data_IF_605029998328
#
_entry.id   IF_605029998328
#
_cell.length_a   1.000
_cell.length_b   1.000
_cell.length_c   1.000
_cell.angle_alpha   90.00
_cell.angle_beta   90.00
_cell.angle_gamma   90.00
#
_symmetry.space_group_name_H-M   'P 1'
#
loop_
_entity.id
_entity.type
_entity.pdbx_description
1 polymer ?
#
# COMPACT_ATOMS: atom_id res chain seq x y z
N UNK A 1 3.25 36.04 24.88
CA UNK A 1 4.15 35.30 24.15
C UNK A 1 3.31 34.40 23.12
N UNK A 2 3.76 35.06 22.03
CA UNK A 2 2.85 34.03 20.96
C UNK A 2 4.30 33.03 20.74
N UNK A 3 3.62 31.80 21.09
CA UNK A 3 4.29 30.13 20.33
C UNK A 3 4.83 30.10 18.97
N UNK A 4 6.03 30.81 18.56
CA UNK A 4 6.23 31.00 17.20
C UNK A 4 6.13 29.47 16.54
N UNK A 5 5.42 29.50 15.44
CA UNK A 5 5.36 28.05 15.08
C UNK A 5 6.21 27.50 13.76
N UNK A 6 7.38 27.48 14.92
CA UNK A 6 8.68 26.63 13.60
C UNK A 6 8.33 25.60 12.98
N UNK A 7 7.95 25.69 11.61
CA UNK A 7 8.21 24.77 10.80
C UNK A 7 9.88 24.10 10.67
N UNK A 8 9.40 23.11 11.64
CA UNK A 8 10.85 22.25 11.33
C UNK A 8 11.21 21.57 10.26
N UNK A 9 12.42 21.82 9.48
CA UNK A 9 12.55 21.21 8.35
C UNK A 9 12.45 19.89 8.03
N UNK A 10 11.94 19.51 7.14
CA UNK A 10 11.83 17.88 7.21
C UNK A 10 12.86 17.35 6.99
N UNK A 11 13.76 16.94 7.72
CA UNK A 11 14.92 16.32 7.68
C UNK A 11 14.37 15.20 7.23
N UNK A 12 14.66 14.38 6.08
CA UNK A 12 14.71 12.71 5.47
C UNK A 12 15.66 11.91 6.13
N UNK A 13 14.31 11.24 6.90
CA UNK A 13 15.40 9.93 7.61
C UNK A 13 15.24 9.12 7.39
N UNK A 14 15.83 8.36 6.27
CA UNK A 14 15.73 7.73 5.47
C UNK A 14 16.09 6.26 6.02
N UNK A 15 16.27 5.79 7.48
CA UNK A 15 16.69 5.06 8.29
C UNK A 15 15.52 3.98 8.91
N UNK A 16 14.18 4.89 8.53
CA UNK A 16 13.35 3.97 9.45
C UNK A 16 11.96 3.42 8.36
N UNK A 17 12.26 2.50 8.14
CA UNK A 17 10.73 1.60 7.49
C UNK A 17 10.31 1.41 8.65
N UNK A 18 8.85 1.81 8.22
CA UNK A 18 7.24 1.15 9.30
C UNK A 18 6.29 -0.02 8.29
N UNK A 19 6.13 -1.53 8.73
CA UNK A 19 5.40 -2.12 8.32
C UNK A 19 4.23 -2.09 8.47
N UNK A 20 3.09 -1.81 7.73
CA UNK A 20 1.96 -1.94 7.51
C UNK A 20 0.89 -3.04 7.51
N UNK A 21 0.04 -3.85 8.24
CA UNK A 21 -0.69 -4.35 7.84
C UNK A 21 -2.27 -4.99 7.95
N UNK A 22 -2.64 -3.97 6.76
CA UNK A 22 -4.28 -3.38 7.06
C UNK A 22 -4.68 -4.88 6.83
N UNK A 23 -6.13 -5.32 6.99
CA UNK A 23 -7.49 -5.92 6.89
C UNK A 23 -8.30 -4.87 5.99
N UNK A 24 -8.76 -5.10 5.34
CA UNK A 24 -10.26 -4.64 4.93
C UNK A 24 -11.14 -4.60 5.37
N UNK A 25 -12.34 -3.56 6.04
CA UNK A 25 -13.49 -3.92 6.48
C UNK A 25 -14.50 -3.08 5.94
N UNK A 26 -15.65 -3.75 5.41
CA UNK A 26 -16.93 -3.09 4.46
C UNK A 26 -17.89 -2.26 5.27
N UNK A 27 -17.98 -1.31 5.06
CA UNK A 27 -19.13 -0.62 6.03
C UNK A 27 -20.18 -0.47 4.57
N UNK A 28 -21.27 0.13 5.17
CA UNK A 28 -22.82 0.45 4.52
C UNK A 28 -22.69 2.01 4.56
N UNK A 29 -22.26 3.08 5.95
CA UNK A 29 -22.42 4.29 5.65
C UNK A 29 -20.49 4.17 6.86
N UNK A 30 -19.81 5.40 6.21
CA UNK A 30 -18.47 5.51 6.02
C UNK A 30 -18.35 5.81 7.70
N UNK A 31 -19.19 6.41 8.21
CA UNK A 31 -19.47 7.26 9.88
C UNK A 31 -19.64 5.65 10.42
N UNK A 32 -19.76 4.68 10.14
CA UNK A 32 -20.03 3.11 11.44
C UNK A 32 -18.31 3.07 12.04
N UNK A 33 -17.69 3.25 11.68
CA UNK A 33 -16.42 3.67 12.82
C UNK A 33 -15.96 5.24 12.83
N UNK A 34 -15.31 5.35 13.74
CA UNK A 34 -14.37 6.70 13.60
C UNK A 34 -13.45 6.82 13.12
N UNK A 35 -12.81 6.20 12.21
CA UNK A 35 -11.51 5.90 11.27
C UNK A 35 -12.11 6.13 9.79
N UNK A 36 -11.00 6.59 9.51
CA UNK A 36 -11.61 7.41 7.97
C UNK A 36 -11.65 5.92 7.04
N UNK A 37 -12.69 5.95 6.70
CA UNK A 37 -13.18 5.28 5.54
C UNK A 37 -13.52 5.73 4.25
N UNK A 38 -13.14 5.15 3.17
CA UNK A 38 -13.64 5.28 1.40
C UNK A 38 -14.49 4.82 0.81
N UNK A 39 -14.96 5.42 0.14
CA UNK A 39 -15.69 4.59 -0.90
C UNK A 39 -15.04 3.51 -1.92
N UNK A 40 -14.94 2.39 -1.78
CA UNK A 40 -14.19 1.23 -3.12
C UNK A 40 -15.59 1.33 -4.22
N UNK A 41 -14.48 0.70 -4.87
CA UNK A 41 -14.89 0.72 -6.48
C UNK A 41 -15.24 -0.64 -6.55
N UNK A 42 -15.25 -1.87 -5.99
CA UNK A 42 -15.98 -2.52 -5.39
C UNK A 42 -16.71 -3.06 -4.57
N UNK A 43 -17.84 -3.19 -4.81
CA UNK A 43 -18.87 -3.18 -3.42
C UNK A 43 -18.38 -4.28 -2.86
N UNK A 44 -18.59 -4.45 -1.64
CA UNK A 44 -18.03 -5.62 -0.72
C UNK A 44 -19.49 -6.59 -0.44
N UNK A 45 -19.67 -7.72 -0.34
CA UNK A 45 -20.19 -9.05 -0.83
C UNK A 45 -21.80 -8.71 -0.50
N UNK A 46 -22.03 -7.49 0.53
CA UNK A 46 -23.69 -7.57 0.75
C UNK A 46 -23.68 -6.38 0.41
N UNK A 47 -23.46 -5.39 -0.95
CA UNK A 47 -23.44 -4.16 -1.27
C UNK A 47 -23.10 -2.72 -0.41
N UNK A 48 -21.93 -2.92 0.34
CA UNK A 48 -21.37 -2.11 1.34
C UNK A 48 -20.70 -1.05 0.22
N UNK A 49 -21.06 -0.47 0.20
CA UNK A 49 -20.10 0.47 -0.87
C UNK A 49 -18.91 1.34 0.13
N UNK A 50 -18.72 1.37 1.40
CA UNK A 50 -17.80 2.15 1.66
C UNK A 50 -16.38 0.79 2.48
N UNK A 51 -15.23 1.24 2.68
CA UNK A 51 -14.97 0.47 3.49
C UNK A 51 -13.95 1.18 4.33
N UNK A 52 -13.07 0.65 5.32
CA UNK A 52 -12.14 1.23 6.11
C UNK A 52 -11.04 0.15 6.33
N UNK A 53 -9.66 0.27 6.67
CA UNK A 53 -8.79 -0.82 6.48
C UNK A 53 -7.86 -0.85 7.88
N UNK A 54 -8.71 -1.75 8.99
CA UNK A 54 -8.22 -1.65 10.36
C UNK A 54 -6.85 -2.48 10.30
N UNK A 55 -5.81 -1.77 10.90
CA UNK A 55 -4.18 -2.53 11.47
C UNK A 55 -4.26 -3.80 11.82
N UNK A 56 -3.34 -5.03 11.81
CA UNK A 56 -3.14 -5.85 12.16
C UNK A 56 -2.05 -6.17 12.85
N UNK A 57 -1.86 -7.04 14.16
CA UNK A 57 -0.73 -7.09 14.50
C UNK A 57 -0.25 -8.31 14.81
N UNK A 58 0.46 -9.27 14.97
CA UNK A 58 1.12 -9.99 15.83
C UNK A 58 1.04 -11.29 14.26
N UNK A 59 1.96 -10.51 13.57
CA UNK A 59 1.56 -11.21 11.74
C UNK A 59 0.33 -11.13 11.40
N UNK A 60 -0.50 -10.74 11.71
CA UNK A 60 -2.14 -10.11 10.93
C UNK A 60 -2.99 -11.01 11.89
N UNK A 61 -2.51 -11.93 12.84
CA UNK A 61 -3.57 -12.74 13.69
C UNK A 61 -4.64 -11.63 14.31
N UNK A 62 -4.22 -10.78 15.05
CA UNK A 62 -4.92 -10.19 15.73
C UNK A 62 -4.98 -8.75 15.25
N UNK A 63 -6.16 -8.12 15.92
CA UNK A 63 -6.59 -6.90 15.45
C UNK A 63 -6.51 -5.83 16.44
N UNK A 64 -5.88 -5.22 15.61
CA UNK A 64 -5.79 -3.53 16.28
C UNK A 64 -6.70 -2.06 16.14
N UNK A 65 -7.18 -1.85 17.57
CA UNK A 65 -8.58 -0.37 16.88
C UNK A 65 -7.92 0.76 16.62
N UNK A 66 -7.30 0.28 15.34
CA UNK A 66 -6.58 2.04 14.54
C UNK A 66 -6.95 1.33 12.93
N UNK A 67 -7.02 2.53 12.29
CA UNK A 67 -6.99 2.22 11.04
C UNK A 67 -5.42 2.43 10.40
N UNK A 68 -5.09 2.05 8.91
CA UNK A 68 -4.40 2.23 8.38
C UNK A 68 -3.94 3.65 8.21
N UNK A 69 -5.10 4.45 7.67
CA UNK A 69 -4.70 5.67 7.07
C UNK A 69 -4.22 6.49 9.04
N UNK A 70 -4.73 6.35 9.94
CA UNK A 70 -4.16 7.04 11.01
C UNK A 70 -2.89 6.94 11.71
N UNK A 71 -2.75 5.41 11.20
CA UNK A 71 -1.51 4.80 11.39
C UNK A 71 -0.31 5.31 10.61
N UNK A 72 -0.98 4.96 9.30
CA UNK A 72 0.35 5.87 8.31
C UNK A 72 0.89 7.35 8.58
N UNK A 73 0.07 8.05 9.12
CA UNK A 73 -0.18 9.31 8.94
C UNK A 73 0.70 10.06 10.60
N UNK A 74 -0.05 8.74 11.62
CA UNK A 74 1.20 9.10 12.70
C UNK A 74 2.41 8.50 12.51
N UNK A 75 3.04 7.94 11.97
CA UNK A 75 4.90 7.23 11.66
C UNK A 75 5.10 8.01 10.98
N UNK A 76 4.86 8.76 10.08
CA UNK A 76 5.04 9.50 9.05
C UNK A 76 5.71 11.25 10.31
N UNK A 77 4.66 11.57 10.92
CA UNK A 77 4.43 12.10 11.86
C UNK A 77 5.49 12.49 13.10
N UNK A 78 5.75 11.17 13.26
CA UNK A 78 6.91 10.28 14.55
C UNK A 78 7.90 10.42 13.63
N UNK A 79 8.38 10.59 12.05
CA UNK A 79 9.68 10.71 11.38
C UNK A 79 10.27 9.25 10.69
N UNK A 80 8.97 8.11 10.49
CA UNK A 80 9.15 7.36 9.73
C UNK A 80 9.88 7.85 8.11
N UNK A 81 10.85 7.46 7.10
CA UNK A 81 11.38 7.82 5.83
C UNK A 81 10.46 6.83 5.00
N UNK A 82 9.50 5.80 5.02
CA UNK A 82 9.31 4.82 4.19
C UNK A 82 8.14 4.42 5.03
N UNK A 83 7.09 3.72 4.15
CA UNK A 83 6.13 2.76 4.54
C UNK A 83 5.84 1.16 3.76
N UNK A 84 6.14 0.80 4.20
CA UNK A 84 5.64 -1.09 3.44
C UNK A 84 4.47 -0.87 3.65
N UNK A 85 3.60 -1.16 2.98
CA UNK A 85 2.24 -1.46 2.86
C UNK A 85 1.96 -2.79 2.12
N UNK A 86 1.17 -3.77 2.80
CA UNK A 86 0.95 -5.17 2.95
C UNK A 86 -0.41 -4.78 2.76
N UNK A 87 -1.34 -5.70 2.43
CA UNK A 87 -2.60 -5.99 1.93
C UNK A 87 -2.89 -7.34 2.67
N UNK A 88 -3.16 -7.72 3.46
CA UNK A 88 -3.81 -9.23 4.44
C UNK A 88 -4.77 -9.73 3.08
N UNK A 89 -5.81 -9.22 2.90
CA UNK A 89 -6.79 -9.74 2.27
C UNK A 89 -6.32 -10.27 0.79
N UNK A 90 -5.27 -9.39 0.30
CA UNK A 90 -4.47 -9.64 -1.21
C UNK A 90 -3.12 -10.71 -1.08
N UNK A 91 -2.88 -11.01 0.26
CA UNK A 91 -1.70 -11.87 0.49
C UNK A 91 -1.65 -13.06 -0.02
N UNK A 92 -0.76 -13.62 -0.43
CA UNK A 92 -0.72 -14.92 -1.07
C UNK A 92 -1.87 -15.44 -2.12
N UNK A 93 -2.98 -14.27 -2.99
CA UNK A 93 -4.04 -14.28 -3.80
C UNK A 93 -3.10 -14.11 -5.32
N UNK A 94 -2.46 -13.35 -5.48
CA UNK A 94 -1.76 -13.21 -6.88
C UNK A 94 -2.28 -12.30 -7.39
N UNK A 95 -3.64 -12.01 -7.59
CA UNK A 95 -4.65 -11.44 -8.07
C UNK A 95 -4.74 -9.80 -8.35
N UNK A 96 -3.93 -9.28 -7.72
CA UNK A 96 -3.71 -7.81 -8.09
C UNK A 96 -3.18 -6.96 -6.82
N UNK A 97 -3.13 -5.69 -6.89
CA UNK A 97 -3.14 -5.15 -5.80
C UNK A 97 -4.07 -3.99 -5.34
N UNK A 98 -4.28 -4.09 -4.01
CA UNK A 98 -5.42 -3.09 -3.29
C UNK A 98 -5.19 -2.03 -3.91
N UNK A 99 -5.55 -1.08 -5.24
CA UNK A 99 -5.40 -0.22 -5.73
C UNK A 99 -6.32 0.94 -4.42
N UNK A 100 -7.36 0.73 -4.41
CA UNK A 100 -7.75 1.59 -3.51
C UNK A 100 -7.30 1.54 -1.93
N UNK A 101 -6.83 0.80 -1.21
CA UNK A 101 -5.86 0.80 -0.10
C UNK A 101 -4.39 1.67 -0.81
N UNK A 102 -3.76 1.43 -1.61
CA UNK A 102 -2.62 1.91 -2.31
C UNK A 102 -2.57 3.54 -2.34
N UNK A 103 -3.78 3.82 -3.42
CA UNK A 103 -4.22 5.03 -3.61
C UNK A 103 -4.45 5.94 -1.86
N UNK A 104 -5.22 5.26 -0.98
CA UNK A 104 -5.70 5.65 0.40
C UNK A 104 -4.57 6.06 1.10
N UNK A 105 -3.57 5.50 0.95
CA UNK A 105 -2.24 5.56 2.11
C UNK A 105 -1.44 6.38 1.24
N UNK A 106 -1.11 6.04 0.08
CA UNK A 106 0.29 7.08 -0.99
C UNK A 106 -0.53 8.43 -1.37
N UNK A 107 -1.98 8.64 -1.02
CA UNK A 107 -2.29 10.18 -0.62
C UNK A 107 -2.32 10.75 0.41
N UNK A 108 -2.09 10.17 1.56
CA UNK A 108 -2.06 10.62 2.56
C UNK A 108 -0.99 11.07 3.33
N UNK A 109 0.02 10.42 2.96
CA UNK A 109 1.19 10.61 3.59
C UNK A 109 2.64 11.51 2.30
N UNK A 110 3.14 12.08 2.75
CA UNK A 110 4.35 12.66 1.49
C UNK A 110 5.90 11.76 1.83
N UNK A 111 5.97 10.23 2.71
CA UNK A 111 6.84 9.58 2.61
C UNK A 111 6.91 8.52 1.42
N UNK A 112 8.17 8.06 0.91
CA UNK A 112 7.78 6.94 -0.15
C UNK A 112 6.72 5.53 0.70
N UNK A 113 5.61 5.32 -0.02
CA UNK A 113 4.94 3.87 0.29
C UNK A 113 5.51 2.68 -0.79
N UNK A 114 5.49 1.66 -0.58
CA UNK A 114 6.07 0.59 -1.21
C UNK A 114 4.88 -0.25 -0.86
N UNK A 115 4.07 -0.72 -2.26
CA UNK A 115 3.23 -1.90 -2.23
C UNK A 115 3.77 -3.26 -1.96
N UNK A 116 3.82 -4.24 -0.98
CA UNK A 116 4.14 -5.35 -0.90
C UNK A 116 3.68 -6.63 -0.98
N UNK A 117 2.25 -6.68 -1.45
CA UNK A 117 1.45 -8.05 -1.14
C UNK A 117 0.90 -7.80 -2.71
N UNK A 118 0.23 -8.83 -2.91
CA UNK A 118 -0.76 -8.98 -4.34
C UNK A 118 -0.56 -9.08 -5.42
N UNK A 119 0.78 -8.65 -6.26
CA UNK A 119 1.01 -8.95 -7.76
C UNK A 119 1.73 -10.25 -7.59
N UNK A 120 0.85 -11.12 -8.60
CA UNK A 120 1.00 -12.41 -9.67
C UNK A 120 1.41 -12.72 -10.87
N UNK A 121 1.30 -11.09 -11.63
CA UNK A 121 1.68 -10.94 -12.83
C UNK A 121 2.52 -9.49 -13.00
N UNK A 122 3.25 -9.30 -14.54
CA UNK A 122 3.82 -8.20 -14.88
C UNK A 122 2.64 -7.10 -14.59
N UNK A 123 1.58 -7.32 -15.06
CA UNK A 123 0.34 -6.53 -15.98
C UNK A 123 0.15 -6.20 -14.30
N UNK A 124 0.00 -6.54 -13.17
CA UNK A 124 -0.83 -6.33 -12.02
C UNK A 124 0.37 -4.79 -11.41
N UNK A 125 1.86 -5.47 -12.00
CA UNK A 125 2.48 -3.89 -11.20
C UNK A 125 2.19 -2.99 -12.01
N UNK A 126 2.08 -2.87 -13.79
CA UNK A 126 1.36 -1.87 -14.55
C UNK A 126 0.62 -1.18 -14.03
N UNK A 127 -0.14 -1.55 -13.90
CA UNK A 127 -2.10 -1.35 -13.11
C UNK A 127 -1.21 -0.77 -11.96
N UNK A 128 -1.13 -0.92 -10.90
CA UNK A 128 -0.66 -0.06 -10.18
C UNK A 128 0.32 1.22 -10.49
N UNK A 129 1.39 1.43 -10.83
CA UNK A 129 1.92 1.97 -11.29
C UNK A 129 0.91 3.25 -12.00
N UNK A 130 0.34 3.06 -12.73
CA UNK A 130 -0.80 4.20 -13.63
C UNK A 130 -1.62 4.65 -12.49
N UNK A 131 -2.51 3.92 -11.19
CA UNK A 131 -3.45 4.10 -10.76
C UNK A 131 -3.01 4.48 -9.41
N UNK A 132 -1.81 4.36 -8.90
CA UNK A 132 -1.64 4.98 -7.26
C UNK A 132 0.08 5.87 -7.48
N UNK A 133 -0.11 6.68 -6.63
CA UNK A 133 1.04 8.09 -6.64
C UNK A 133 2.46 7.03 -5.74
N UNK A 134 2.10 5.42 -5.25
CA UNK A 134 3.37 5.02 -4.84
C UNK A 134 4.51 4.82 -5.30
N UNK A 135 5.64 4.73 -4.25
CA UNK A 135 6.78 5.14 -5.08
C UNK A 135 7.56 3.54 -5.34
N UNK A 136 6.87 2.36 -5.07
CA UNK A 136 7.60 1.48 -5.55
C UNK A 136 6.73 0.05 -5.32
N UNK A 137 7.09 -1.28 -6.10
CA UNK A 137 6.12 -1.91 -5.87
C UNK A 137 7.16 -3.68 -5.58
N UNK A 138 7.24 -4.50 -4.70
CA UNK A 138 7.16 -5.18 -4.70
C UNK A 138 6.46 -6.59 -4.97
N UNK A 139 6.70 -7.21 -6.05
CA UNK A 139 6.42 -8.79 -6.39
C UNK A 139 7.35 -9.65 -6.40
N UNK A 140 6.66 -10.19 -4.76
CA UNK A 140 7.12 -11.46 -4.19
C UNK A 140 6.72 -12.73 -4.75
N UNK A 141 5.67 -13.10 -5.04
CA UNK A 141 5.26 -14.21 -5.77
C UNK A 141 4.81 -13.86 -7.47
N UNK A 142 5.09 -13.13 -8.31
CA UNK A 142 5.01 -13.27 -9.92
C UNK A 142 6.07 -13.90 -10.28
N UNK A 143 7.09 -14.36 -9.28
CA UNK A 143 8.42 -15.42 -9.92
C UNK A 143 8.77 -16.78 -8.94
N UNK A 144 7.73 -17.53 -9.40
CA UNK A 144 7.72 -18.73 -9.05
C UNK A 144 9.41 -19.63 -9.13
N UNK A 145 10.24 -19.06 -9.26
CA UNK A 145 11.82 -19.80 -9.70
C UNK A 145 12.69 -18.87 -9.00
N UNK A 146 12.44 -18.83 -7.54
CA UNK A 146 13.80 -18.38 -6.69
C UNK A 146 13.96 -16.51 -6.47
N UNK A 147 13.52 -15.96 -7.15
CA UNK A 147 13.88 -14.43 -7.58
C UNK A 147 13.05 -13.00 -7.08
N UNK A 148 13.70 -12.44 -6.58
CA UNK A 148 12.84 -11.47 -5.59
C UNK A 148 12.97 -10.16 -6.31
N UNK A 149 11.96 -9.63 -7.09
CA UNK A 149 12.41 -8.40 -7.72
C UNK A 149 11.72 -6.78 -7.13
N UNK A 150 12.23 -6.00 -7.15
CA UNK A 150 12.07 -4.72 -6.60
C UNK A 150 11.57 -3.88 -7.84
N UNK A 151 10.47 -3.19 -7.80
CA UNK A 151 10.35 -1.97 -8.88
C UNK A 151 10.19 -0.78 -8.57
N UNK A 152 10.90 0.41 -8.51
CA UNK A 152 10.82 1.83 -8.55
C UNK A 152 9.89 2.56 -9.54
N UNK A 153 8.92 3.55 -9.38
CA UNK A 153 7.83 4.60 -9.79
C UNK A 153 9.13 5.45 -10.86
N UNK A 154 10.33 5.43 -10.45
CA UNK A 154 11.02 6.18 -11.81
C UNK A 154 11.58 5.36 -13.22
N UNK A 155 10.80 4.18 -13.38
CA UNK A 155 11.50 3.31 -14.27
C UNK A 155 10.32 2.74 -15.26
N UNK A 156 9.07 3.27 -14.97
CA UNK A 156 7.85 2.36 -16.04
C UNK A 156 7.80 2.12 -17.21
N UNK A 157 8.62 2.75 -17.85
CA UNK A 157 8.74 2.95 -19.17
C UNK A 157 9.81 1.82 -19.28
N UNK A 158 10.88 1.89 -18.64
CA UNK A 158 12.31 0.86 -18.85
C UNK A 158 11.64 -0.10 -18.24
N UNK A 159 11.00 -0.75 -16.82
CA UNK A 159 10.26 -1.83 -16.09
C UNK A 159 9.57 -2.91 -17.14
N UNK A 160 8.49 -1.96 -17.64
CA UNK A 160 7.95 -2.58 -18.64
C UNK A 160 8.89 -3.42 -20.21
N UNK A 161 10.09 -3.12 -20.39
CA UNK A 161 11.19 -3.07 -21.40
C UNK A 161 11.52 -4.09 -20.47
N UNK A 162 12.10 -4.51 -19.67
CA UNK A 162 13.29 -5.05 -18.87
C UNK A 162 12.29 -6.25 -18.48
N UNK A 163 11.48 -6.00 -18.13
CA UNK A 163 9.93 -7.09 -17.61
C UNK A 163 9.89 -8.04 -18.69
N UNK A 164 9.95 -7.73 -20.35
CA UNK A 164 9.90 -8.44 -21.42
C UNK A 164 11.23 -9.01 -21.65
N UNK A 165 11.98 -8.61 -21.42
CA UNK A 165 13.23 -8.65 -21.69
C UNK A 165 14.20 -9.59 -21.11
N UNK A 166 14.08 -9.63 -19.96
CA UNK A 166 14.56 -10.48 -18.83
C UNK A 166 13.52 -11.71 -17.83
N UNK A 167 12.69 -11.54 -18.08
CA UNK A 167 11.42 -12.41 -17.11
C UNK A 167 11.17 -13.42 -18.67
N UNK A 168 11.45 -14.70 -18.79
CA UNK A 168 10.46 -15.09 -19.79
C UNK A 168 9.08 -15.74 -19.06
N UNK A 169 8.93 -14.70 -19.34
CA UNK A 169 7.05 -14.74 -18.59
C UNK A 169 6.37 -15.10 -20.48
N UNK A 170 6.41 -16.01 -20.71
CA UNK A 170 5.08 -16.69 -21.69
C UNK A 170 4.02 -16.61 -21.27
N UNK A 171 3.27 -15.38 -22.06
CA UNK A 171 1.94 -15.39 -21.82
C UNK A 171 0.78 -16.30 -22.18
N UNK A 172 0.77 -17.17 -21.35
CA UNK A 172 -0.61 -17.95 -21.49
C UNK A 172 -1.77 -17.55 -20.86
#
# INVERSE_FOLDING_TARGET
MPKSNRQKPKTLFTAVVVSIDPRRVYLKDPNEVEFKAIKVTIPGPNGQEYAWYQCMVNGGWEEWPIGAYELAKAVEDLGAGEILLNCIDCDVQGAGFDINLMKFISDAVTIPVIASSGAGTVAHVSEFFMETNASTSLALQAFSIGRRCLFTNGQASKVINILQENCDCETT
#
